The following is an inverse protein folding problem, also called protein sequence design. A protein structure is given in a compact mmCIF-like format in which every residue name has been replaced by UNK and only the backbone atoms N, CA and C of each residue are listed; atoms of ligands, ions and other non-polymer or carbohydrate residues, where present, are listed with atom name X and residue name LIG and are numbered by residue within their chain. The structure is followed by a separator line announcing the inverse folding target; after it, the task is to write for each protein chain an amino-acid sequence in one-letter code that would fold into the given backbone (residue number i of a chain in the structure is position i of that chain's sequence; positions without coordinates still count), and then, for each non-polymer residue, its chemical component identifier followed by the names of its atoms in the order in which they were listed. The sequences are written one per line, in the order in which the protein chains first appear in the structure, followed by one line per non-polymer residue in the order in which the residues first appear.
data_IF_818134582721
#
_entry.id   IF_818134582721
#
_cell.length_a   1.000
_cell.length_b   1.000
_cell.length_c   1.000
_cell.angle_alpha   90.00
_cell.angle_beta   90.00
_cell.angle_gamma   90.00
#
_symmetry.space_group_name_H-M   'P 1'
#
loop_
_entity.id
_entity.type
_entity.pdbx_description
1 polymer ?
#
# COMPACT_ATOMS: atom_id res chain seq x y z
N UNK A 1 -27.59 6.09 18.95
CA UNK A 1 -26.95 6.57 17.81
C UNK A 1 -25.39 5.19 17.62
N UNK A 2 -25.32 4.99 16.17
CA UNK A 2 -24.13 3.95 16.30
C UNK A 2 -22.73 5.10 16.14
N UNK A 3 -21.75 4.28 17.02
CA UNK A 3 -20.55 4.88 17.14
C UNK A 3 -20.04 5.42 15.09
N UNK A 4 -19.15 5.81 14.23
CA UNK A 4 -18.88 6.03 13.06
C UNK A 4 -17.82 5.22 12.99
N UNK A 5 -17.36 4.34 12.28
CA UNK A 5 -16.10 3.24 11.11
C UNK A 5 -15.51 4.44 11.22
N UNK A 6 -14.07 5.00 11.82
CA UNK A 6 -12.92 5.85 11.32
C UNK A 6 -12.33 5.36 9.80
N UNK A 7 -11.49 6.13 9.46
CA UNK A 7 -10.79 5.64 8.26
C UNK A 7 -9.39 4.80 8.63
N UNK A 8 -8.95 4.59 9.73
CA UNK A 8 -7.61 3.79 10.22
C UNK A 8 -9.02 2.06 10.17
N UNK A 9 -10.11 2.67 10.97
CA UNK A 9 -10.67 1.33 10.86
C UNK A 9 -10.94 0.68 9.20
N UNK A 10 -12.23 1.23 8.63
CA UNK A 10 -11.72 1.42 7.24
C UNK A 10 -10.57 0.82 6.13
N UNK A 11 -9.77 1.37 6.69
CA UNK A 11 -8.53 0.75 6.18
C UNK A 11 -7.90 -0.89 6.29
N UNK A 12 -8.08 -1.03 7.96
CA UNK A 12 -7.92 -2.87 8.24
C UNK A 12 -8.84 -3.32 7.83
N UNK A 13 -9.96 -3.20 7.74
CA UNK A 13 -11.32 -3.76 7.18
C UNK A 13 -11.21 -4.08 5.98
N UNK A 14 -10.41 -2.96 4.72
CA UNK A 14 -10.05 -3.38 3.49
C UNK A 14 -9.28 -4.21 3.55
N UNK A 15 -8.10 -3.85 3.96
CA UNK A 15 -6.91 -5.18 4.41
C UNK A 15 -7.42 -6.42 4.44
N UNK A 16 -8.31 -6.84 5.90
CA UNK A 16 -9.03 -7.63 5.89
C UNK A 16 -9.94 -8.54 5.09
N UNK A 17 -10.88 -7.82 4.27
CA UNK A 17 -11.41 -8.05 3.23
C UNK A 17 -10.67 -8.95 2.54
N UNK A 18 -9.76 -8.00 1.71
CA UNK A 18 -8.90 -8.37 0.63
C UNK A 18 -8.15 -9.96 0.91
N UNK A 19 -7.47 -10.09 1.46
CA UNK A 19 -6.82 -11.21 2.00
C UNK A 19 -8.10 -12.54 2.30
N UNK A 20 -9.11 -12.09 2.95
CA UNK A 20 -10.13 -12.80 2.86
C UNK A 20 -10.94 -13.35 1.96
N UNK A 21 -10.57 -12.86 0.92
CA UNK A 21 -11.33 -13.34 -0.56
C UNK A 21 -11.64 -14.18 -0.58
N UNK A 22 -12.39 -15.41 -2.00
CA UNK A 22 -12.37 -16.50 -1.62
C UNK A 22 -10.78 -16.78 -2.93
N UNK A 23 -10.79 -16.10 -4.34
CA UNK A 23 -10.42 -15.93 -4.66
C UNK A 23 -8.93 -14.85 -5.09
N UNK A 24 -7.55 -15.10 -5.02
CA UNK A 24 -6.80 -13.78 -5.28
C UNK A 24 -5.63 -14.19 -6.12
N UNK A 25 -5.97 -14.45 -7.58
CA UNK A 25 -4.74 -14.94 -8.23
C UNK A 25 -3.65 -14.13 -8.29
N UNK A 26 -2.53 -15.03 -7.71
CA UNK A 26 -1.33 -14.87 -7.68
C UNK A 26 -0.47 -13.89 -6.36
N UNK A 27 -1.78 -14.41 -5.31
CA UNK A 27 -1.24 -13.92 -3.57
C UNK A 27 -1.97 -15.11 -2.82
N UNK A 28 -1.54 -14.84 -1.75
CA UNK A 28 -2.17 -14.98 -0.26
C UNK A 28 -4.18 -14.81 -0.54
N UNK A 29 -4.46 -15.78 -0.29
CA UNK A 29 -5.87 -16.01 -0.09
C UNK A 29 -6.16 -16.71 0.94
N UNK A 30 -7.94 -17.05 1.03
CA UNK A 30 -8.36 -18.16 2.03
C UNK A 30 -8.57 -19.19 1.82
N UNK A 31 -7.73 -19.49 -0.03
CA UNK A 31 -7.85 -21.05 0.07
C UNK A 31 -6.11 -21.51 -0.33
N UNK A 32 -5.10 -20.29 -0.25
CA UNK A 32 -4.07 -20.58 -0.67
C UNK A 32 -3.11 -19.45 -0.06
N UNK A 33 -2.11 -20.70 0.48
CA UNK A 33 -0.85 -19.87 1.16
C UNK A 33 0.39 -20.20 0.62
N UNK A 34 1.66 -19.34 0.26
CA UNK A 34 2.84 -19.30 0.35
C UNK A 34 3.86 -20.52 1.12
N UNK A 35 4.76 -20.76 1.21
CA UNK A 35 5.19 -22.19 2.02
C UNK A 35 5.92 -20.95 3.34
N UNK A 36 6.13 -20.08 3.03
CA UNK A 36 6.82 -19.06 4.10
C UNK A 36 6.02 -17.72 4.62
N UNK A 37 4.69 -17.75 3.93
CA UNK A 37 3.31 -16.53 3.46
C UNK A 37 2.57 -16.90 3.91
N UNK A 38 1.82 -16.65 5.00
CA UNK A 38 0.23 -17.37 5.46
C UNK A 38 -1.16 -15.99 5.66
N UNK A 39 -1.70 -16.67 5.38
CA UNK A 39 -3.44 -16.21 5.56
C UNK A 39 -3.12 -15.31 7.09
N UNK A 40 -2.91 -15.90 7.90
CA UNK A 40 -2.77 -15.37 9.74
C UNK A 40 -1.38 -14.54 9.36
N UNK A 41 -0.44 -14.57 9.03
CA UNK A 41 0.80 -13.67 8.36
C UNK A 41 0.39 -12.07 8.10
N UNK A 42 -0.95 -11.93 6.81
CA UNK A 42 -1.86 -10.62 6.64
C UNK A 42 -2.40 -10.32 7.74
N UNK A 43 -3.37 -11.14 8.34
CA UNK A 43 -4.10 -10.65 9.68
C UNK A 43 -3.76 -10.11 10.55
N UNK A 44 -2.34 -10.74 11.25
CA UNK A 44 -1.70 -10.12 11.98
C UNK A 44 -0.69 -9.05 11.25
N UNK A 45 -0.87 -8.45 10.40
CA UNK A 45 -0.19 -7.51 9.90
C UNK A 45 -1.37 -6.42 9.97
N UNK A 46 -2.52 -6.97 9.48
CA UNK A 46 -3.85 -5.45 9.85
C UNK A 46 -3.71 -5.18 11.03
N UNK A 47 -3.59 -5.73 12.38
CA UNK A 47 -3.44 -5.42 13.43
C UNK A 47 -2.04 -4.88 13.87
N UNK A 48 -1.12 -4.87 13.56
CA UNK A 48 0.11 -3.98 13.63
C UNK A 48 0.44 -2.90 13.21
N UNK A 49 -0.29 -2.95 11.95
CA UNK A 49 -0.11 -1.44 11.18
C UNK A 49 -0.78 -0.38 11.87
N UNK A 50 -1.94 -0.58 12.33
CA UNK A 50 -2.80 0.19 12.88
C UNK A 50 -2.31 1.66 14.07
N UNK A 51 -1.38 1.49 14.55
CA UNK A 51 -0.79 2.98 14.83
C UNK A 51 -0.70 3.79 13.88
N UNK A 52 0.22 3.33 12.68
CA UNK A 52 0.69 3.78 11.68
C UNK A 52 -0.91 4.47 10.77
N UNK A 53 -1.06 3.95 10.81
CA UNK A 53 -3.16 4.23 10.11
C UNK A 53 -3.63 5.22 11.32
N UNK A 54 -3.42 5.47 12.14
CA UNK A 54 -4.16 6.55 13.48
C UNK A 54 -3.21 7.68 13.35
N UNK A 55 -2.34 7.65 13.10
CA UNK A 55 -1.12 8.82 13.31
C UNK A 55 -1.61 9.07 11.42
N UNK A 56 -1.60 8.11 10.49
CA UNK A 56 -1.84 8.79 9.14
C UNK A 56 -3.22 9.68 9.40
N UNK A 57 -4.32 9.74 10.11
CA UNK A 57 -5.57 9.83 10.19
C UNK A 57 -5.57 11.07 10.83
N UNK A 58 -4.96 11.05 11.52
CA UNK A 58 -4.40 12.19 12.36
C UNK A 58 -3.22 13.30 11.85
N UNK A 59 -2.57 13.08 10.60
CA UNK A 59 -2.05 13.79 9.92
C UNK A 59 -0.38 14.21 10.53
N UNK A 60 0.18 12.85 11.73
CA UNK A 60 1.26 13.05 12.04
C UNK A 60 2.10 11.88 11.64
N UNK A 61 2.75 12.81 11.04
CA UNK A 61 3.91 12.17 9.88
C UNK A 61 3.68 12.82 8.67
N UNK A 62 4.79 12.22 7.66
CA UNK A 62 4.99 12.32 6.49
C UNK A 62 4.80 10.68 5.52
N UNK A 63 3.89 10.84 4.31
CA UNK A 63 3.83 9.69 3.66
C UNK A 63 4.98 8.57 3.79
N UNK A 64 6.07 8.91 3.56
CA UNK A 64 7.00 8.12 3.52
C UNK A 64 6.96 7.34 5.05
N UNK A 65 7.78 8.15 5.67
CA UNK A 65 7.40 8.12 7.03
C UNK A 65 6.74 7.21 7.35
N UNK A 66 5.27 7.39 7.43
CA UNK A 66 4.45 6.58 7.63
C UNK A 66 3.61 5.15 7.15
N UNK A 67 4.85 5.02 5.46
CA UNK A 67 4.44 3.97 4.37
C UNK A 67 5.98 3.07 5.80
N UNK A 68 6.81 3.73 5.94
CA UNK A 68 8.35 2.77 6.56
C UNK A 68 7.81 2.63 7.80
N UNK A 69 7.23 3.17 8.83
CA UNK A 69 6.47 2.79 10.12
C UNK A 69 5.58 1.68 10.41
N UNK A 70 4.37 1.44 8.96
CA UNK A 70 3.66 0.49 8.66
C UNK A 70 4.16 -0.57 8.47
N UNK A 71 5.84 -0.24 7.86
CA UNK A 71 6.15 -1.54 7.04
C UNK A 71 6.60 -2.42 8.34
N UNK A 72 7.88 -1.79 8.91
CA UNK A 72 8.57 -2.15 10.17
C UNK A 72 7.81 -2.74 11.53
N UNK A 73 6.41 -2.25 11.56
CA UNK A 73 5.45 -2.98 12.41
C UNK A 73 4.58 -4.02 11.97
N UNK A 74 4.73 -4.12 10.39
CA UNK A 74 4.41 -5.71 10.22
C UNK A 74 5.23 -6.73 9.97
N UNK A 75 6.47 -6.13 9.79
CA UNK A 75 7.97 -7.22 9.33
C UNK A 75 7.96 -7.95 10.76
N UNK A 76 7.18 -7.92 11.93
CA UNK A 76 7.37 -8.10 13.24
C UNK A 76 7.20 -10.06 12.88
N UNK A 77 6.46 -10.43 11.78
CA UNK A 77 6.06 -12.07 12.01
C UNK A 77 7.16 -12.45 10.49
N UNK A 78 6.99 -13.70 10.66
CA UNK A 78 8.03 -14.48 9.78
C UNK A 78 7.87 -14.78 8.13
N UNK A 79 6.45 -14.03 7.87
CA UNK A 79 5.83 -14.22 7.02
C UNK A 79 6.01 -13.06 5.78
N UNK A 80 7.52 -12.40 5.96
CA UNK A 80 8.13 -11.21 5.23
C UNK A 80 6.82 -10.27 4.86
N UNK A 81 6.75 -9.75 3.98
CA UNK A 81 5.82 -8.50 3.25
C UNK A 81 4.94 -8.98 2.87
N UNK A 82 3.81 -8.29 3.68
CA UNK A 82 2.05 -8.94 3.19
C UNK A 82 1.67 -7.84 2.49
N UNK A 83 1.95 -6.43 3.00
CA UNK A 83 1.14 -5.04 2.76
C UNK A 83 1.87 -4.09 2.10
N UNK A 84 2.89 -4.13 1.70
CA UNK A 84 4.00 -2.72 1.20
C UNK A 84 3.10 -1.71 0.12
N UNK A 85 2.96 -2.60 -0.58
CA UNK A 85 2.15 -2.12 -1.98
C UNK A 85 0.84 -1.03 -1.07
N UNK A 86 0.03 -1.92 -0.42
CA UNK A 86 -1.09 -1.55 0.06
C UNK A 86 -1.16 -0.24 0.90
N UNK A 87 0.53 -0.51 1.81
CA UNK A 87 0.59 1.05 2.28
C UNK A 87 0.36 2.38 1.51
N UNK A 88 1.72 2.38 -0.02
CA UNK A 88 1.51 2.93 -0.64
C UNK A 88 0.11 3.72 -0.68
N UNK A 89 -0.61 2.64 -1.00
CA UNK A 89 -2.01 3.92 -1.53
C UNK A 89 -2.80 4.17 -0.69
N UNK A 90 -2.82 3.30 0.60
CA UNK A 90 -3.95 3.61 2.09
C UNK A 90 -3.28 4.97 2.35
N UNK A 91 -1.93 4.99 2.56
CA UNK A 91 -1.86 5.88 3.68
C UNK A 91 -2.28 7.61 3.12
N UNK A 92 -1.40 7.92 1.92
CA UNK A 92 -2.31 8.92 1.52
C UNK A 92 -4.27 8.99 1.36
N UNK A 93 -4.42 8.03 1.10
CA UNK A 93 -5.83 8.10 0.85
C UNK A 93 -6.73 8.62 2.49
N UNK A 94 -6.01 8.07 3.55
CA UNK A 94 -6.99 7.96 4.92
C UNK A 94 -5.66 9.52 5.63
N UNK A 95 -4.73 10.11 5.18
CA UNK A 95 -4.47 11.46 5.35
C UNK A 95 -5.01 12.84 5.32
N UNK A 96 -5.78 12.06 3.59
CA UNK A 96 -6.53 12.94 2.59
C UNK A 96 -7.83 12.95 2.54
N UNK A 97 -8.59 11.47 3.23
CA UNK A 97 -9.65 11.64 3.17
C UNK A 97 -10.65 11.33 2.13
N UNK A 98 -10.35 12.18 0.82
CA UNK A 98 -10.72 12.26 -0.06
C UNK A 98 -9.47 11.86 -1.01
N UNK A 99 -10.07 11.20 -2.32
CA UNK A 99 -9.05 10.67 -3.83
C UNK A 99 -8.56 12.39 -4.01
N UNK A 100 -8.99 13.47 -4.28
CA UNK A 100 -8.22 14.58 -4.67
C UNK A 100 -7.57 14.91 -3.61
N UNK A 101 -7.97 15.27 -2.05
CA UNK A 101 -6.97 16.09 -1.35
C UNK A 101 -5.88 14.70 -0.81
N UNK A 102 -5.85 13.11 -1.41
CA UNK A 102 -4.40 12.24 -1.46
C UNK A 102 -3.85 12.29 -2.40
N UNK A 103 -4.45 12.99 -3.54
CA UNK A 103 -3.64 13.33 -5.04
C UNK A 103 -2.60 14.44 -4.51
N UNK A 104 -3.54 15.59 -3.88
CA UNK A 104 -2.74 16.74 -3.50
C UNK A 104 -1.40 16.57 -2.50
N UNK A 105 -1.31 15.66 -1.33
CA UNK A 105 -0.25 15.39 -0.35
C UNK A 105 0.44 14.21 -0.91
N UNK A 106 0.31 13.53 -2.30
CA UNK A 106 1.47 12.65 -3.43
C UNK A 106 2.43 13.59 -3.50
N UNK A 107 1.61 14.31 -4.56
CA UNK A 107 2.28 15.36 -5.08
C UNK A 107 2.53 16.75 -4.20
N UNK A 108 2.65 16.59 -3.02
CA UNK A 108 3.32 17.38 -2.17
C UNK A 108 4.68 16.95 -1.23
N UNK A 109 4.73 15.95 -1.63
CA UNK A 109 5.66 14.75 -0.88
C UNK A 109 7.16 15.63 -1.07
N UNK A 110 8.24 15.09 0.14
CA UNK A 110 9.20 15.51 -0.59
C UNK A 110 10.46 14.77 -0.46
N UNK A 111 11.68 15.02 -0.50
CA UNK A 111 12.82 14.09 -0.68
C UNK A 111 13.31 13.20 0.49
N UNK A 112 12.63 13.69 1.50
CA UNK A 112 12.61 12.99 2.73
C UNK A 112 11.51 11.88 2.57
N UNK A 113 10.70 11.73 1.97
CA UNK A 113 9.79 11.00 2.50
C UNK A 113 10.24 9.78 0.93
N UNK A 114 10.87 9.83 0.30
CA UNK A 114 11.72 9.13 -0.74
C UNK A 114 12.11 8.01 -0.39
N UNK A 115 13.16 8.98 0.57
CA UNK A 115 14.12 8.35 1.28
C UNK A 115 13.54 7.70 2.94
N UNK A 116 12.59 7.59 3.20
CA UNK A 116 11.77 6.92 4.03
C UNK A 116 11.45 5.77 3.36
N UNK A 117 10.55 6.16 2.15
CA UNK A 117 10.10 5.28 1.50
C UNK A 117 10.79 4.09 1.01
N UNK A 118 12.64 4.30 0.52
CA UNK A 118 13.62 3.32 0.40
C UNK A 118 14.12 2.91 1.98
N UNK A 119 14.14 3.15 2.56
CA UNK A 119 14.52 2.60 4.15
C UNK A 119 13.47 1.72 4.19
N UNK A 120 12.15 1.60 4.13
CA UNK A 120 10.33 1.15 4.56
C UNK A 120 10.91 -0.69 3.02
N UNK A 121 11.27 -0.18 2.12
CA UNK A 121 11.71 -0.80 1.05
C UNK A 121 12.55 -2.41 1.66
N UNK A 122 14.21 -1.64 2.23
CA UNK A 122 14.87 -2.42 2.82
C UNK A 122 14.55 -3.31 4.13
N UNK A 123 13.59 -2.88 4.38
CA UNK A 123 12.81 -3.49 5.34
C UNK A 123 12.41 -4.83 5.42
N UNK A 124 11.22 -4.50 3.70
CA UNK A 124 10.58 -5.73 2.95
C UNK A 124 11.88 -6.85 2.10
N UNK A 125 11.29 -8.33 2.50
CA UNK A 125 11.99 -8.98 1.64
C UNK A 125 11.79 -9.33 0.45
N UNK A 126 11.45 -8.28 -0.63
CA UNK A 126 11.01 -8.54 -1.73
C UNK A 126 12.60 -8.54 -2.30
N UNK A 127 12.21 -9.65 -3.25
CA UNK A 127 13.25 -10.01 -4.77
C UNK A 127 12.84 -9.31 -5.82
N UNK A 128 13.47 -8.24 -6.17
CA UNK A 128 13.64 -7.43 -7.03
C UNK A 128 13.95 -7.75 -7.85
N UNK A 129 12.85 -8.11 -9.05
CA UNK A 129 13.64 -8.93 -10.30
C UNK A 129 15.20 -8.54 -10.61
N UNK A 130 15.77 -9.02 -11.36
CA UNK A 130 17.15 -8.59 -11.83
C UNK A 130 17.89 -7.86 -12.65
N UNK A 131 16.12 -7.45 -13.46
CA UNK A 131 15.74 -6.35 -14.82
C UNK A 131 15.70 -5.07 -14.56
N UNK A 132 15.15 -4.88 -13.07
CA UNK A 132 15.23 -3.58 -12.29
C UNK A 132 16.43 -2.78 -12.19
N UNK A 133 16.95 -1.27 -13.40
CA UNK A 133 17.98 -0.56 -13.30
C UNK A 133 18.51 -0.13 -11.82
N UNK A 134 17.23 -0.27 -10.79
CA UNK A 134 17.62 0.18 -9.48
C UNK A 134 17.51 -0.70 -8.56
N UNK A 135 19.04 -1.06 -8.06
CA UNK A 135 18.63 -1.99 -6.76
C UNK A 135 18.40 -1.10 -5.59
N UNK A 136 17.33 -1.38 -5.17
CA UNK A 136 16.96 -0.35 -4.26
C UNK A 136 17.24 -0.60 -2.75
N UNK A 137 18.20 -1.75 -2.43
CA UNK A 137 19.05 -1.74 -1.60
C UNK A 137 20.42 -1.27 -1.69
N UNK A 138 20.47 -0.45 -3.07
CA UNK A 138 22.00 -0.37 -3.25
C UNK A 138 21.87 1.25 -2.48
N UNK A 139 22.75 1.44 -1.54
CA UNK A 139 23.37 3.19 -1.00
C UNK A 139 23.58 4.25 -2.20
N UNK A 140 24.07 3.82 -3.55
CA UNK A 140 23.90 4.65 -4.53
C UNK A 140 22.88 4.89 -4.45
N UNK A 141 21.27 3.84 -4.59
CA UNK A 141 20.28 4.80 -5.26
C UNK A 141 19.73 5.83 -4.07
N UNK A 142 19.67 5.81 -3.03
CA UNK A 142 19.90 7.20 -2.21
C UNK A 142 20.29 8.39 -2.32
N UNK A 143 21.76 7.97 -2.92
CA UNK A 143 22.55 9.20 -3.05
C UNK A 143 22.10 9.85 -4.50
N UNK A 144 21.79 9.13 -5.46
CA UNK A 144 21.08 9.23 -6.43
C UNK A 144 19.84 10.29 -6.80
N UNK A 145 19.11 9.77 -5.74
CA UNK A 145 17.79 10.44 -5.41
C UNK A 145 17.93 12.33 -4.64
N UNK A 146 18.81 11.91 -4.34
CA UNK A 146 19.38 13.40 -3.23
C UNK A 146 20.26 14.22 -4.21
N UNK A 147 20.72 13.17 -5.17
CA UNK A 147 21.55 13.81 -6.45
C UNK A 147 20.30 15.12 -7.14
N UNK A 148 19.84 13.97 -7.62
CA UNK A 148 18.46 14.48 -8.90
C UNK A 148 17.40 15.27 -8.01
N UNK A 149 17.08 15.63 -6.91
CA UNK A 149 16.26 16.07 -5.91
C UNK A 149 14.51 15.31 -5.89
N UNK A 150 14.70 13.73 -6.54
CA UNK A 150 13.63 13.27 -6.51
C UNK A 150 12.61 13.29 -5.41
N UNK A 151 11.59 13.59 -5.35
CA UNK A 151 10.70 13.18 -4.54
C UNK A 151 9.82 11.67 -4.25
N UNK A 152 9.18 11.58 -3.28
CA UNK A 152 8.41 10.43 -3.07
C UNK A 152 7.40 10.30 -4.61
N UNK A 153 6.97 11.89 -5.19
CA UNK A 153 6.25 11.61 -6.67
C UNK A 153 6.73 11.43 -7.30
N UNK A 154 8.47 11.42 -7.78
CA UNK A 154 9.13 11.82 -8.66
C UNK A 154 9.51 9.84 -8.99
N UNK A 155 9.97 9.44 -7.52
CA UNK A 155 10.40 7.95 -7.81
C UNK A 155 8.56 7.30 -8.14
N UNK A 156 7.52 7.44 -7.81
CA UNK A 156 6.59 6.76 -8.31
C UNK A 156 6.19 7.15 -9.67
N UNK A 157 6.61 8.13 -10.24
CA UNK A 157 6.16 9.15 -11.34
C UNK A 157 7.54 8.02 -12.32
N UNK A 158 8.59 7.65 -12.09
CA UNK A 158 9.82 7.03 -12.59
C UNK A 158 9.21 5.89 -12.99
N UNK A 159 8.44 5.21 -11.67
CA UNK A 159 8.21 3.10 -11.73
C UNK A 159 6.56 3.34 -12.79
N UNK A 160 6.09 4.34 -12.77
CA UNK A 160 4.85 4.24 -13.24
C UNK A 160 4.38 3.59 -14.81
N UNK A 161 5.27 3.57 -15.17
CA UNK A 161 5.26 2.55 -16.94
C UNK A 161 5.11 0.77 -16.56
N UNK A 162 6.03 0.54 -15.35
CA UNK A 162 6.07 -0.63 -14.98
C UNK A 162 5.55 -1.27 -13.79
N UNK A 163 4.84 -0.24 -12.84
CA UNK A 163 4.58 -0.22 -11.85
C UNK A 163 2.57 -0.38 -11.71
N UNK A 164 2.00 -0.99 -11.04
CA UNK A 164 0.36 -1.03 -11.10
C UNK A 164 0.24 0.06 -9.88
N UNK A 165 1.33 0.10 -9.41
CA UNK A 165 0.81 0.74 -7.85
C UNK A 165 1.49 2.46 -7.98
N UNK A 166 2.52 2.62 -8.40
CA UNK A 166 3.13 3.51 -8.77
C UNK A 166 2.05 4.56 -9.86
N UNK A 167 1.90 3.61 -10.97
CA UNK A 167 0.61 4.59 -11.93
C UNK A 167 -0.51 5.10 -11.31
N UNK A 168 -0.92 4.19 -10.29
CA UNK A 168 -2.00 4.34 -9.61
C UNK A 168 -1.98 5.66 -8.63
N UNK A 169 -0.66 5.53 -7.75
CA UNK A 169 -0.81 6.48 -7.23
C UNK A 169 -0.45 8.20 -7.98
N UNK A 170 0.19 7.98 -9.12
CA UNK A 170 0.62 8.97 -10.01
C UNK A 170 -0.64 9.70 -10.63
N UNK A 171 -1.52 9.04 -11.15
CA UNK A 171 -2.47 8.93 -11.66
C UNK A 171 -3.79 9.81 -10.75
N UNK A 172 -3.74 9.63 -9.60
CA UNK A 172 -4.87 10.39 -8.40
C UNK A 172 -5.35 9.42 -8.96
N UNK A 173 -5.55 8.16 -8.68
CA UNK A 173 -6.76 6.84 -7.93
C UNK A 173 -7.66 6.25 -8.60
N UNK A 174 -7.33 6.76 -10.59
CA UNK A 174 -8.46 6.35 -11.27
C UNK A 174 -9.04 4.74 -10.50
N UNK A 175 -7.97 3.69 -10.98
CA UNK A 175 -8.58 2.25 -10.85
C UNK A 175 -9.09 2.15 -8.93
N UNK A 176 -8.66 2.84 -8.20
CA UNK A 176 -9.37 2.50 -6.59
C UNK A 176 -10.30 3.24 -6.78
N UNK A 177 -11.02 4.39 -7.63
CA UNK A 177 -12.39 4.78 -7.44
C UNK A 177 -13.32 3.81 -8.45
N UNK A 178 -12.86 3.54 -9.47
CA UNK A 178 -13.13 2.03 -10.31
C UNK A 178 -13.83 1.29 -9.17
N UNK A 179 -12.63 0.67 -9.00
CA UNK A 179 -12.67 -0.91 -8.12
C UNK A 179 -14.07 -0.59 -6.89
N UNK A 180 -14.04 0.85 -6.19
CA UNK A 180 -14.91 1.04 -5.15
C UNK A 180 -16.25 0.77 -5.87
N UNK A 181 -16.51 1.64 -7.19
CA UNK A 181 -17.60 1.54 -8.05
C UNK A 181 -18.31 0.38 -8.21
N UNK A 182 -17.36 -0.47 -8.79
CA UNK A 182 -17.73 -2.04 -8.90
C UNK A 182 -18.15 -2.65 -7.80
N UNK A 183 -17.51 -2.60 -6.38
CA UNK A 183 -17.79 -2.90 -5.18
C UNK A 183 -19.20 -2.48 -4.86
N UNK A 184 -19.43 -1.53 -4.83
CA UNK A 184 -20.83 -1.05 -4.23
C UNK A 184 -21.86 -1.59 -5.15
N UNK A 185 -21.98 -1.68 -7.12
CA UNK A 185 -22.60 -2.55 -7.73
C UNK A 185 -23.07 -3.90 -7.41
N UNK A 186 -21.57 -4.50 -6.72
CA UNK A 186 -21.81 -5.95 -6.53
C UNK A 186 -21.69 -6.19 -4.98
N UNK A 187 -22.49 -5.76 -4.42
CA UNK A 187 -22.74 -5.39 -2.47
C UNK A 187 -23.14 -6.42 -2.57
N UNK A 188 -24.23 -6.82 -2.96
CA UNK A 188 -25.05 -8.14 -2.72
C UNK A 188 -24.93 -9.12 -2.84
N UNK A 189 -24.11 -9.48 -4.14
CA UNK A 189 -23.34 -11.04 -4.44
C UNK A 189 -22.31 -11.52 -3.31
N UNK A 190 -22.57 -12.63 -4.00
CA UNK A 190 -21.71 -13.72 -2.76
C UNK A 190 -20.08 -13.47 -3.34
N UNK A 191 -19.22 -13.21 -2.55
CA UNK A 191 -17.72 -12.66 -2.41
C UNK A 191 -17.97 -11.64 -3.97
N UNK A 192 -18.81 -10.44 -3.10
CA UNK A 192 -18.49 -8.98 -4.70
C UNK A 192 -16.82 -9.30 -4.63
N UNK A 193 -15.97 -9.18 -3.24
CA UNK A 193 -14.33 -8.39 -3.40
C UNK A 193 -13.52 -9.32 -4.65
N UNK A 194 -13.80 -11.16 -4.68
CA UNK A 194 -13.23 -12.02 -5.73
C UNK A 194 -13.95 -11.75 -7.19
N UNK A 195 -15.11 -11.43 -6.88
CA UNK A 195 -16.24 -10.92 -8.42
C UNK A 195 -15.19 -9.88 -9.01
N UNK A 196 -14.85 -8.60 -8.68
CA UNK A 196 -14.47 -7.38 -8.64
C UNK A 196 -13.08 -7.27 -9.58
N UNK A 197 -12.33 -8.31 -7.72
CA UNK A 197 -10.67 -8.79 -8.17
C UNK A 197 -10.62 -9.36 -9.89
N UNK A 198 -11.48 -10.37 -10.08
CA UNK A 198 -11.34 -11.21 -11.39
C UNK A 198 -12.19 -9.96 -12.67
N UNK A 199 -12.49 -9.29 -12.38
CA UNK A 199 -12.84 -8.11 -13.59
C UNK A 199 -11.51 -7.60 -13.95
N UNK A 200 -10.49 -7.20 -13.00
CA UNK A 200 -9.40 -6.21 -13.00
C UNK A 200 -8.23 -6.94 -13.39
N UNK A 201 -8.33 -8.16 -13.21
CA UNK A 201 -7.37 -9.32 -14.72
C UNK A 201 -7.19 -8.72 -15.84
#
# INVERSE_FOLDING_TARGET
MRPIISRTERAQMAMAFEVCAWDKPGNVDRCHDYPDTKLEHFLASVIFCRSALEKAEQRKGSVGALIREATILTGRHKGGNTHFGAFILLIPLIMGGTIRDASEIVRQTTIEDALDFYDAFAHTTVRVRDEDELDINDPKAKEELIKRKMTFFDVMEYSAPHDLVAREITQGFPLTRYTADLLITHQNEINPISKVFLKLL
#
